data_IF_659541173979
#
_entry.id   IF_659541173979
#
_cell.length_a   1.000
_cell.length_b   1.000
_cell.length_c   1.000
_cell.angle_alpha   90.00
_cell.angle_beta   90.00
_cell.angle_gamma   90.00
#
_symmetry.space_group_name_H-M   'P 1'
#
loop_
_entity.id
_entity.type
_entity.pdbx_description
1 polymer ?
#
# COMPACT_ATOMS: atom_id res chain seq x y z
N UNK A 1 4.98 30.42 -17.57
CA UNK A 1 4.18 29.67 -16.44
C UNK A 1 4.36 29.55 -15.05
N UNK A 2 5.16 30.05 -14.32
CA UNK A 2 5.49 29.94 -12.68
C UNK A 2 4.67 30.89 -11.60
N UNK A 3 3.65 32.06 -12.72
CA UNK A 3 3.22 33.19 -11.73
C UNK A 3 1.56 32.67 -11.07
N UNK A 4 1.41 31.46 -11.80
CA UNK A 4 -0.30 31.06 -11.61
C UNK A 4 -0.14 30.12 -10.36
N UNK A 5 0.83 29.68 -9.61
CA UNK A 5 0.62 28.79 -8.85
C UNK A 5 1.23 29.03 -7.55
N UNK A 6 1.14 30.77 -7.49
CA UNK A 6 1.13 31.68 -6.13
C UNK A 6 0.13 31.97 -5.88
N UNK A 7 -0.83 32.41 -6.51
CA UNK A 7 -2.33 32.98 -6.38
C UNK A 7 -3.00 31.75 -5.43
N UNK A 8 -3.03 30.65 -5.61
CA UNK A 8 -3.41 29.16 -4.86
C UNK A 8 -3.55 29.38 -3.54
N UNK A 9 -2.69 29.68 -2.65
CA UNK A 9 -2.92 29.68 -1.31
C UNK A 9 -3.85 30.61 -1.03
N UNK A 10 -3.44 32.27 -1.23
CA UNK A 10 -4.41 33.27 -1.05
C UNK A 10 -5.62 33.14 -1.53
N UNK A 11 -5.93 32.63 -2.20
CA UNK A 11 -7.79 32.36 -2.79
C UNK A 11 -8.33 31.36 -1.65
N UNK A 12 -7.40 30.23 -1.42
CA UNK A 12 -7.94 29.65 -0.46
C UNK A 12 -8.04 30.00 0.72
N UNK A 13 -7.28 30.59 1.01
CA UNK A 13 -7.06 31.38 2.65
C UNK A 13 -8.04 32.11 2.88
N UNK A 14 -8.59 32.75 1.82
CA UNK A 14 -9.90 33.84 1.51
C UNK A 14 -11.01 33.05 1.80
N UNK A 15 -11.17 31.99 0.98
CA UNK A 15 -12.29 31.63 0.86
C UNK A 15 -12.33 30.94 2.60
N UNK A 16 -11.44 29.69 3.04
CA UNK A 16 -11.34 29.35 4.56
C UNK A 16 -11.54 30.32 5.15
N UNK A 17 -11.55 31.96 5.24
CA UNK A 17 -12.03 33.05 6.33
C UNK A 17 -13.52 33.23 6.11
N UNK A 18 -13.69 33.09 4.78
CA UNK A 18 -15.44 33.58 4.67
C UNK A 18 -16.56 32.58 4.79
N UNK A 19 -15.90 30.98 4.59
CA UNK A 19 -17.17 30.37 4.43
C UNK A 19 -16.92 28.58 5.46
N UNK A 20 -17.68 28.56 6.11
CA UNK A 20 -17.89 27.69 7.01
C UNK A 20 -18.14 26.03 6.27
N UNK A 21 -18.89 26.53 5.63
CA UNK A 21 -18.93 25.41 4.41
C UNK A 21 -17.68 24.76 4.28
N UNK A 22 -16.91 25.29 3.21
CA UNK A 22 -15.32 24.97 2.95
C UNK A 22 -14.67 24.68 4.45
N UNK A 23 -14.93 25.35 5.33
CA UNK A 23 -14.03 24.42 6.39
C UNK A 23 -14.29 23.55 6.57
N UNK A 24 -15.82 23.17 6.71
CA UNK A 24 -15.84 21.64 7.22
C UNK A 24 -15.56 20.74 6.21
N UNK A 25 -15.81 20.81 4.59
CA UNK A 25 -15.41 20.16 3.68
C UNK A 25 -13.55 20.05 3.50
N UNK A 26 -13.47 20.99 3.69
CA UNK A 26 -11.69 20.65 3.35
C UNK A 26 -11.12 20.04 4.58
N UNK A 27 -11.49 20.44 5.91
CA UNK A 27 -11.10 19.71 7.04
C UNK A 27 -11.25 18.47 7.39
N UNK A 28 -12.45 17.80 6.68
CA UNK A 28 -12.49 16.31 6.30
C UNK A 28 -12.14 16.17 5.53
N UNK A 29 -11.78 16.30 4.48
CA UNK A 29 -10.78 15.98 3.62
C UNK A 29 -9.43 15.94 3.70
N UNK A 30 -9.16 16.75 4.61
CA UNK A 30 -7.36 16.93 5.09
C UNK A 30 -7.69 16.07 6.03
N UNK A 31 -8.11 15.68 7.47
CA UNK A 31 -8.15 15.05 8.19
C UNK A 31 -7.85 13.59 7.65
N UNK A 32 -9.59 13.11 6.84
CA UNK A 32 -9.61 11.45 6.58
C UNK A 32 -7.81 11.34 5.49
N UNK A 33 -7.86 12.15 4.56
CA UNK A 33 -6.03 11.95 3.89
C UNK A 33 -4.94 11.99 4.47
N UNK A 34 -4.83 12.50 6.06
CA UNK A 34 -4.11 12.23 7.04
C UNK A 34 -3.95 11.16 7.51
N UNK A 35 -5.38 10.59 8.11
CA UNK A 35 -5.66 9.71 8.59
C UNK A 35 -4.94 8.33 7.58
N UNK A 36 -5.15 8.53 6.73
CA UNK A 36 -4.82 7.44 5.01
C UNK A 36 -3.28 7.39 5.36
N UNK A 37 -3.22 8.86 5.20
CA UNK A 37 -1.50 8.36 4.61
C UNK A 37 -0.84 7.87 5.86
N UNK A 38 -0.94 8.08 7.15
CA UNK A 38 -0.97 6.85 8.23
C UNK A 38 -0.86 5.63 8.42
N UNK A 39 -2.28 5.38 8.58
CA UNK A 39 -2.31 4.11 8.49
C UNK A 39 -1.79 3.28 7.23
N UNK A 40 -2.34 3.61 5.90
CA UNK A 40 -1.78 2.59 4.66
C UNK A 40 -0.30 2.38 4.73
N UNK A 41 0.38 3.19 5.53
CA UNK A 41 2.05 2.34 4.96
C UNK A 41 2.20 1.42 6.09
N UNK A 42 1.79 2.06 7.67
CA UNK A 42 1.65 0.89 8.55
C UNK A 42 0.94 -0.71 8.16
N UNK A 43 -0.30 -0.66 7.59
CA UNK A 43 -1.32 -1.51 6.99
C UNK A 43 -0.14 -2.50 5.82
N UNK A 44 0.13 -1.72 5.50
CA UNK A 44 1.17 -2.24 4.16
C UNK A 44 2.72 -3.35 4.34
N UNK A 45 2.93 -2.24 5.18
CA UNK A 45 4.31 -2.74 5.99
C UNK A 45 4.06 -4.00 7.01
N UNK A 46 2.72 -4.15 7.69
CA UNK A 46 2.75 -5.53 7.99
C UNK A 46 2.45 -6.71 7.05
N UNK A 47 1.64 -6.00 6.13
CA UNK A 47 1.16 -7.62 5.16
C UNK A 47 2.63 -8.37 4.70
N UNK A 48 3.31 -6.95 3.84
CA UNK A 48 4.78 -7.14 3.47
C UNK A 48 5.80 -7.81 3.89
N UNK A 49 5.89 -7.54 5.28
CA UNK A 49 6.80 -8.52 6.57
C UNK A 49 6.29 -9.92 6.41
N UNK A 50 4.37 -10.05 6.69
CA UNK A 50 4.39 -11.55 6.77
C UNK A 50 4.29 -12.33 5.63
N UNK A 51 4.35 -11.55 4.37
CA UNK A 51 4.10 -12.47 2.92
C UNK A 51 6.03 -12.50 2.96
N UNK A 52 6.32 -11.87 3.22
CA UNK A 52 8.08 -12.06 2.83
C UNK A 52 8.51 -12.82 3.93
N UNK A 53 8.32 -12.68 5.12
CA UNK A 53 9.07 -13.73 6.49
C UNK A 53 8.51 -15.20 6.11
N UNK A 54 7.38 -15.50 5.68
CA UNK A 54 6.47 -16.43 5.31
C UNK A 54 7.55 -17.24 4.26
N UNK A 55 7.69 -16.28 3.42
CA UNK A 55 8.51 -17.00 2.14
C UNK A 55 9.89 -17.11 2.74
N UNK A 56 10.71 -17.08 2.89
CA UNK A 56 11.65 -16.78 3.89
C UNK A 56 12.39 -18.14 4.68
N UNK A 57 11.13 -18.14 5.34
CA UNK A 57 11.26 -19.16 6.51
C UNK A 57 10.96 -20.46 5.78
N UNK A 58 9.93 -20.42 4.61
CA UNK A 58 9.69 -21.56 3.64
C UNK A 58 10.73 -22.24 2.53
N UNK A 59 11.08 -21.31 2.18
CA UNK A 59 12.34 -21.29 1.43
C UNK A 59 13.92 -21.77 2.04
N UNK A 60 14.22 -21.09 3.04
CA UNK A 60 14.91 -21.45 3.83
C UNK A 60 14.84 -23.47 4.06
N UNK A 61 13.70 -23.55 4.86
CA UNK A 61 13.33 -25.18 5.12
C UNK A 61 13.58 -25.79 3.85
N UNK A 62 13.07 -25.64 2.92
CA UNK A 62 13.07 -26.28 1.18
C UNK A 62 14.54 -26.25 1.32
N UNK A 63 15.03 -25.10 0.86
CA UNK A 63 17.01 -25.20 0.90
C UNK A 63 17.40 -26.00 1.67
N UNK A 64 17.34 -25.95 2.79
CA UNK A 64 17.82 -27.11 3.88
C UNK A 64 17.55 -28.47 3.82
N UNK A 65 16.42 -28.91 3.18
CA UNK A 65 16.01 -30.18 2.61
C UNK A 65 16.76 -30.66 1.47
N UNK A 66 16.14 -29.70 0.35
CA UNK A 66 16.85 -29.66 -0.68
C UNK A 66 18.43 -30.24 -0.84
N UNK A 67 19.20 -29.65 -0.14
CA UNK A 67 20.97 -29.73 0.05
C UNK A 67 21.21 -30.83 0.64
N UNK A 68 20.50 -31.24 1.38
CA UNK A 68 20.70 -32.77 2.05
C UNK A 68 19.57 -34.03 1.11
N UNK A 69 18.96 -33.67 0.11
CA UNK A 69 18.68 -34.50 -0.73
C UNK A 69 19.83 -34.55 -2.13
N UNK A 70 20.64 -33.20 -2.72
CA UNK A 70 21.44 -33.32 -3.31
C UNK A 70 22.59 -34.09 -2.65
N UNK A 71 23.36 -33.74 -1.36
CA UNK A 71 24.55 -34.51 -0.66
C UNK A 71 24.28 -36.15 -0.90
N UNK A 72 22.67 -36.71 -0.30
CA UNK A 72 22.66 -37.82 -0.27
C UNK A 72 22.81 -38.54 -1.62
N UNK A 73 22.39 -38.02 -2.97
CA UNK A 73 22.40 -38.56 -4.35
C UNK A 73 24.15 -38.19 -4.77
N UNK A 74 24.91 -37.64 -4.05
CA UNK A 74 26.82 -37.50 -4.24
C UNK A 74 27.32 -38.40 -3.65
N UNK A 75 26.47 -38.96 -2.50
CA UNK A 75 26.99 -39.83 -1.25
C UNK A 75 26.91 -41.02 -1.95
N UNK A 76 25.61 -41.21 -2.80
CA UNK A 76 25.18 -42.59 -3.23
C UNK A 76 25.65 -43.02 -4.29
N UNK A 77 26.08 -41.80 -4.89
CA UNK A 77 27.18 -41.86 -6.63
C UNK A 77 28.57 -42.84 -5.99
N UNK A 78 29.45 -43.40 -7.05
CA UNK A 78 30.67 -43.84 -6.34
C UNK A 78 31.83 -42.64 -7.32
N UNK A 79 32.90 -42.54 -6.92
CA UNK A 79 33.56 -41.35 -7.13
C UNK A 79 33.83 -41.47 -8.59
N UNK A 80 34.06 -40.45 -9.13
CA UNK A 80 34.30 -40.36 -10.46
C UNK A 80 35.69 -41.36 -10.74
N UNK A 81 35.59 -42.55 -11.10
CA UNK A 81 36.88 -42.64 -11.76
C UNK A 81 37.23 -42.94 -13.47
N UNK A 82 37.79 -41.92 -14.08
CA UNK A 82 38.67 -41.90 -15.39
C UNK A 82 37.86 -41.69 -16.66
N UNK A 83 36.50 -42.31 -16.04
CA UNK A 83 35.46 -42.44 -17.47
C UNK A 83 34.65 -42.05 -16.68
N UNK A 84 33.98 -41.62 -16.07
CA UNK A 84 32.48 -41.00 -15.57
C UNK A 84 32.91 -39.53 -15.21
N UNK A 85 32.58 -37.94 -15.97
CA UNK A 85 33.58 -37.44 -15.59
C UNK A 85 32.20 -37.04 -14.56
N UNK A 86 32.72 -36.12 -13.97
CA UNK A 86 32.18 -34.77 -12.59
C UNK A 86 30.85 -34.52 -13.07
N UNK A 87 30.69 -33.97 -14.34
CA UNK A 87 30.04 -33.08 -15.15
C UNK A 87 28.70 -33.78 -15.04
N UNK A 88 28.42 -35.64 -15.41
CA UNK A 88 27.63 -36.25 -15.02
C UNK A 88 26.74 -36.41 -13.49
N UNK A 89 27.63 -36.42 -12.37
CA UNK A 89 26.92 -36.43 -11.01
C UNK A 89 26.42 -35.50 -11.13
N UNK A 90 26.66 -34.02 -11.53
CA UNK A 90 26.29 -32.55 -10.94
C UNK A 90 25.18 -32.93 -11.64
N UNK A 91 25.03 -33.19 -12.93
CA UNK A 91 24.12 -32.88 -14.10
C UNK A 91 22.80 -33.73 -13.49
N UNK A 92 23.15 -35.08 -12.97
CA UNK A 92 22.14 -35.82 -12.16
C UNK A 92 21.59 -35.07 -11.10
N UNK A 93 22.35 -34.30 -10.35
CA UNK A 93 21.88 -34.12 -8.87
C UNK A 93 21.30 -32.19 -9.40
N UNK A 94 21.68 -31.58 -10.29
CA UNK A 94 20.97 -30.20 -11.01
C UNK A 94 18.96 -31.21 -11.02
N UNK A 95 19.41 -31.78 -12.20
CA UNK A 95 18.08 -32.74 -13.08
C UNK A 95 17.01 -33.02 -11.80
N UNK A 96 17.63 -33.69 -10.75
CA UNK A 96 17.15 -33.91 -9.17
C UNK A 96 16.31 -32.85 -8.71
N UNK A 97 16.96 -31.59 -8.62
CA UNK A 97 16.81 -30.37 -7.48
C UNK A 97 15.91 -29.41 -8.84
N UNK A 98 16.01 -29.70 -10.26
CA UNK A 98 15.26 -29.38 -10.79
C UNK A 98 13.94 -29.63 -11.40
N UNK A 99 14.03 -30.96 -11.12
CA UNK A 99 12.48 -31.85 -11.09
C UNK A 99 11.98 -31.39 -9.88
N UNK A 100 12.34 -31.30 -8.85
CA UNK A 100 11.96 -30.58 -7.03
C UNK A 100 11.16 -29.51 -7.53
N UNK A 101 12.03 -28.32 -7.48
CA UNK A 101 11.70 -27.04 -7.86
C UNK A 101 10.66 -26.34 -9.06
N UNK A 102 10.60 -27.31 -10.18
CA UNK A 102 9.94 -27.26 -11.00
C UNK A 102 7.94 -27.56 -10.89
N UNK A 103 8.33 -28.92 -10.00
CA UNK A 103 7.45 -29.44 -9.97
C UNK A 103 6.11 -28.45 -9.14
N UNK A 104 7.28 -27.79 -7.88
CA UNK A 104 6.11 -26.29 -6.82
C UNK A 104 6.29 -25.09 -7.82
N UNK A 105 7.14 -25.18 -8.80
CA UNK A 105 6.95 -23.76 -9.21
C UNK A 105 8.01 -22.76 -8.47
N UNK A 106 8.74 -23.46 -7.43
CA UNK A 106 9.32 -22.48 -5.92
C UNK A 106 10.46 -22.25 -6.04
N UNK A 107 11.58 -22.80 -7.10
CA UNK A 107 12.88 -22.39 -6.80
C UNK A 107 13.50 -22.78 -8.24
N UNK A 108 14.77 -21.88 -8.73
CA UNK A 108 15.34 -22.12 -9.94
C UNK A 108 16.85 -22.67 -9.29
N UNK A 109 17.77 -23.15 -10.06
CA UNK A 109 19.14 -24.39 -9.11
C UNK A 109 20.28 -23.91 -10.03
N UNK A 110 21.17 -23.62 -9.59
CA UNK A 110 22.67 -23.13 -10.23
C UNK A 110 23.45 -23.99 -9.43
N UNK A 111 24.34 -24.23 -9.82
CA UNK A 111 25.76 -25.19 -8.98
C UNK A 111 26.93 -24.69 -10.11
N UNK A 112 27.63 -23.52 -8.87
CA UNK A 112 29.28 -23.17 -8.91
C UNK A 112 30.23 -24.17 -8.57
N UNK A 113 31.66 -23.92 -9.01
CA UNK A 113 32.76 -24.75 -8.37
C UNK A 113 33.32 -23.60 -7.31
N UNK A 114 33.36 -23.63 -6.23
CA UNK A 114 34.09 -23.35 -5.66
C UNK A 114 35.46 -22.77 -5.34
N UNK A 115 35.81 -21.69 -6.02
CA UNK A 115 37.35 -21.53 -6.11
C UNK A 115 38.31 -21.30 -5.09
N UNK A 116 39.30 -22.10 -5.38
CA UNK A 116 40.17 -22.21 -6.04
C UNK A 116 40.64 -23.49 -6.20
N UNK A 117 39.47 -24.02 -7.15
CA UNK A 117 40.15 -25.37 -7.48
C UNK A 117 40.74 -25.00 -9.03
N UNK A 118 42.05 -24.83 -9.29
CA UNK A 118 42.65 -24.64 -10.44
C UNK A 118 42.32 -25.45 -11.67
N UNK A 119 41.74 -25.92 -11.66
CA UNK A 119 41.05 -27.43 -12.51
C UNK A 119 39.62 -27.25 -13.18
N UNK A 120 38.68 -26.34 -12.67
CA UNK A 120 37.34 -26.47 -12.98
C UNK A 120 37.47 -26.76 -14.37
N UNK A 121 37.04 -27.79 -14.60
CA UNK A 121 36.96 -28.61 -15.79
C UNK A 121 35.34 -28.99 -16.15
N UNK A 122 34.86 -28.86 -15.19
CA UNK A 122 32.98 -28.51 -15.69
C UNK A 122 32.73 -27.51 -15.66
N UNK A 123 31.82 -27.53 -16.63
CA UNK A 123 30.80 -26.33 -16.52
C UNK A 123 30.12 -25.80 -15.19
N UNK A 124 29.73 -24.77 -15.00
CA UNK A 124 28.39 -24.44 -14.33
C UNK A 124 26.91 -24.88 -15.01
N UNK A 125 26.33 -25.34 -14.13
CA UNK A 125 25.18 -25.85 -14.62
C UNK A 125 24.20 -24.94 -13.65
N UNK A 126 22.77 -25.01 -14.13
CA UNK A 126 21.65 -24.30 -13.86
C UNK A 126 20.39 -24.75 -14.42
N UNK A 127 19.29 -24.30 -14.25
CA UNK A 127 18.28 -24.71 -14.78
C UNK A 127 17.38 -23.23 -15.39
N UNK A 128 16.76 -23.37 -16.53
CA UNK A 128 16.02 -22.19 -16.80
C UNK A 128 16.73 -21.02 -17.04
N UNK A 129 17.80 -21.36 -17.81
CA UNK A 129 18.70 -20.60 -17.98
C UNK A 129 19.20 -19.23 -17.04
N UNK A 130 19.15 -19.42 -15.74
CA UNK A 130 19.48 -18.24 -14.92
C UNK A 130 21.01 -18.33 -15.09
N UNK A 131 21.32 -16.86 -14.71
CA UNK A 131 22.42 -15.83 -15.25
C UNK A 131 23.73 -16.39 -13.82
N UNK A 132 24.55 -16.71 -13.68
CA UNK A 132 25.45 -16.87 -12.56
C UNK A 132 25.72 -15.36 -11.99
N UNK A 133 25.12 -14.20 -12.96
CA UNK A 133 25.23 -12.39 -11.96
C UNK A 133 24.12 -12.98 -11.13
N UNK A 134 22.97 -13.61 -10.70
CA UNK A 134 22.13 -13.51 -10.06
C UNK A 134 22.35 -13.72 -8.59
N UNK A 135 23.81 -14.39 -9.00
CA UNK A 135 24.45 -14.75 -7.09
C UNK A 135 25.66 -13.59 -6.73
N UNK A 136 25.14 -12.77 -5.52
CA UNK A 136 26.08 -11.56 -5.56
C UNK A 136 27.49 -12.31 -5.13
N UNK A 137 28.12 -11.95 -5.09
CA UNK A 137 29.82 -12.02 -4.95
C UNK A 137 29.96 -12.42 -3.86
N UNK A 138 29.73 -11.53 -2.69
CA UNK A 138 29.92 -11.22 -1.57
C UNK A 138 29.10 -12.58 -0.52
N UNK A 139 27.87 -12.97 -1.51
CA UNK A 139 27.26 -14.34 -0.85
C UNK A 139 28.03 -15.98 -1.09
N UNK A 140 29.05 -15.74 -2.69
CA UNK A 140 30.14 -17.10 -3.15
C UNK A 140 30.71 -16.79 -2.12
N UNK A 141 31.47 -15.72 -1.38
CA UNK A 141 32.90 -15.49 -0.85
C UNK A 141 32.46 -16.79 1.09
N UNK A 142 30.86 -16.17 1.38
CA UNK A 142 30.94 -16.66 2.28
C UNK A 142 30.45 -18.46 2.29
N UNK A 143 29.96 -18.98 0.97
CA UNK A 143 29.06 -19.97 0.92
C UNK A 143 30.92 -20.57 0.71
N UNK A 144 31.54 -20.19 -0.26
CA UNK A 144 33.10 -21.08 -0.55
C UNK A 144 33.97 -21.21 0.56
N UNK A 145 34.02 -19.84 1.22
CA UNK A 145 35.31 -20.08 2.58
C UNK A 145 34.46 -19.93 4.22
N UNK A 146 33.32 -19.89 4.30
CA UNK A 146 32.76 -20.50 5.43
C UNK A 146 32.27 -21.99 5.76
N UNK A 147 32.09 -22.39 4.44
CA UNK A 147 31.34 -24.33 4.57
C UNK A 147 30.04 -23.54 5.06
N UNK A 148 29.37 -22.66 5.05
CA UNK A 148 28.11 -22.46 5.31
C UNK A 148 26.92 -21.88 4.36
N UNK A 149 25.48 -22.28 4.96
CA UNK A 149 24.51 -22.36 4.52
C UNK A 149 24.34 -20.27 4.72
N UNK A 150 24.16 -19.37 3.61
CA UNK A 150 23.70 -17.80 3.63
C UNK A 150 22.97 -17.94 2.63
N UNK A 151 22.31 -17.09 2.75
CA UNK A 151 21.00 -16.47 2.23
C UNK A 151 20.84 -14.84 2.23
N UNK A 152 20.21 -14.48 0.72
CA UNK A 152 20.25 -12.56 0.68
C UNK A 152 18.89 -12.62 -0.28
N UNK A 153 18.68 -11.72 -0.31
CA UNK A 153 17.61 -10.51 -1.62
C UNK A 153 18.50 -10.63 -3.08
N UNK A 154 18.27 -10.73 -3.92
CA UNK A 154 18.84 -10.10 -4.97
C UNK A 154 18.24 -10.04 -6.25
N UNK A 155 18.38 -9.81 -7.08
CA UNK A 155 17.56 -9.82 -8.77
C UNK A 155 18.24 -10.83 -9.44
N UNK A 156 17.43 -12.27 -9.94
CA UNK A 156 17.53 -13.00 -10.89
C UNK A 156 17.77 -12.58 -12.19
N UNK A 157 18.40 -12.89 -12.76
CA UNK A 157 18.71 -12.36 -14.10
C UNK A 157 18.99 -13.57 -14.90
N UNK A 158 18.11 -13.79 -15.94
CA UNK A 158 17.67 -14.57 -16.98
C UNK A 158 18.69 -14.47 -17.94
N UNK A 159 18.93 -15.11 -18.59
CA UNK A 159 19.53 -15.22 -19.97
C UNK A 159 18.67 -14.68 -21.11
N UNK A 160 17.79 -14.59 -21.00
CA UNK A 160 16.43 -13.98 -21.81
C UNK A 160 16.61 -12.48 -21.84
N UNK A 161 16.90 -12.08 -20.70
CA UNK A 161 17.13 -10.33 -20.56
C UNK A 161 16.12 -10.58 -19.32
N UNK A 162 15.32 -11.24 -18.90
CA UNK A 162 14.34 -10.97 -17.85
C UNK A 162 14.94 -10.81 -16.30
N UNK A 163 14.48 -9.61 -15.70
CA UNK A 163 14.94 -9.64 -14.68
C UNK A 163 13.90 -9.45 -13.15
N UNK A 164 14.09 -10.19 -12.09
CA UNK A 164 13.17 -10.61 -11.24
C UNK A 164 13.54 -10.65 -10.08
N UNK A 165 12.83 -9.73 -8.95
CA UNK A 165 13.67 -9.47 -8.01
C UNK A 165 13.40 -11.40 -7.24
N UNK A 166 14.42 -11.78 -6.62
CA UNK A 166 14.41 -12.96 -5.38
C UNK A 166 14.96 -12.97 -4.52
N UNK A 167 14.98 -14.40 -3.62
CA UNK A 167 15.84 -14.50 -2.49
C UNK A 167 16.77 -15.81 -3.18
N UNK A 168 17.84 -15.88 -2.37
CA UNK A 168 18.68 -16.82 -3.40
C UNK A 168 19.12 -17.38 -1.83
N UNK A 169 18.83 -18.37 -2.00
CA UNK A 169 19.94 -19.45 -0.47
C UNK A 169 21.15 -20.62 -1.10
N UNK A 170 22.61 -19.63 -0.82
CA UNK A 170 23.52 -20.83 -1.02
C UNK A 170 24.01 -22.14 -0.12
N UNK A 171 24.82 -23.28 -0.42
CA UNK A 171 24.73 -24.16 0.47
C UNK A 171 25.71 -24.82 0.22
N UNK A 172 27.27 -24.98 1.01
CA UNK A 172 28.21 -26.24 0.38
C UNK A 172 27.80 -27.38 -0.24
N UNK A 173 28.30 -27.63 -1.05
CA UNK A 173 28.41 -29.70 -1.71
C UNK A 173 29.52 -29.98 -1.57
N UNK A 174 29.78 -30.94 -1.21
CA UNK A 174 31.13 -31.82 -1.06
C UNK A 174 30.91 -32.73 -2.06
N UNK A 175 31.89 -32.66 -3.08
CA UNK A 175 31.65 -33.97 -4.39
C UNK A 175 32.74 -34.33 -4.10
N UNK A 176 32.88 -36.02 -4.02
CA UNK A 176 33.60 -36.90 -3.60
C UNK A 176 34.61 -37.19 -4.83
N UNK A 177 35.86 -37.10 -5.08
CA UNK A 177 37.07 -37.08 -5.70
C UNK A 177 36.88 -35.53 -6.76
N UNK A 178 36.19 -34.72 -6.88
CA UNK A 178 36.16 -33.60 -7.22
C UNK A 178 36.53 -32.07 -6.81
N UNK A 179 35.55 -32.44 -5.66
CA UNK A 179 36.41 -30.62 -4.77
C UNK A 179 34.86 -30.64 -4.19
N UNK A 180 35.31 -29.15 -3.44
CA UNK A 180 33.80 -28.63 -3.35
C UNK A 180 33.27 -27.86 -4.11
N UNK A 181 31.83 -27.68 -4.23
CA UNK A 181 30.68 -27.30 -4.96
C UNK A 181 30.00 -26.12 -4.16
N UNK A 182 29.45 -25.52 -5.09
CA UNK A 182 28.30 -24.37 -4.14
C UNK A 182 27.14 -24.51 -4.82
N UNK A 183 25.99 -24.75 -4.41
CA UNK A 183 24.31 -25.12 -4.66
C UNK A 183 24.04 -23.54 -4.32
N UNK A 184 23.16 -23.42 -5.32
CA UNK A 184 22.51 -22.18 -5.34
C UNK A 184 20.83 -22.64 -5.58
N UNK A 185 19.73 -22.09 -4.62
CA UNK A 185 18.11 -22.16 -5.19
C UNK A 185 18.30 -20.69 -4.95
N UNK A 186 17.42 -20.29 -6.03
CA UNK A 186 16.85 -19.08 -6.53
C UNK A 186 15.36 -19.10 -6.20
N UNK A 187 14.71 -18.35 -5.82
CA UNK A 187 13.41 -18.29 -4.68
C UNK A 187 12.40 -17.38 -5.49
N UNK A 188 11.81 -16.91 -7.11
CA UNK A 188 11.36 -15.82 -7.55
C UNK A 188 10.45 -15.31 -6.43
N UNK A 189 10.12 -13.55 -6.38
CA UNK A 189 9.11 -13.49 -5.51
C UNK A 189 8.37 -12.11 -6.50
N UNK A 190 8.46 -12.24 -7.43
CA UNK A 190 7.52 -11.91 -8.89
C UNK A 190 5.97 -12.15 -8.50
N UNK A 191 5.44 -13.40 -7.91
CA UNK A 191 3.88 -13.29 -7.66
C UNK A 191 3.67 -12.71 -6.10
N UNK A 192 4.97 -12.93 -5.53
CA UNK A 192 4.46 -12.40 -3.97
C UNK A 192 4.76 -10.75 -4.65
N UNK A 193 4.57 -9.96 -5.48
CA UNK A 193 5.37 -8.89 -5.67
C UNK A 193 3.69 -7.96 -6.77
N UNK A 194 3.22 -9.06 -7.08
CA UNK A 194 1.85 -8.59 -7.81
C UNK A 194 1.07 -9.16 -6.93
N UNK A 195 1.23 -9.93 -5.89
CA UNK A 195 0.15 -9.63 -4.93
C UNK A 195 0.09 -8.79 -4.12
N UNK A 196 1.20 -7.98 -3.86
CA UNK A 196 1.62 -7.20 -3.28
C UNK A 196 1.02 -5.65 -3.63
N UNK A 197 1.19 -5.64 -5.11
CA UNK A 197 0.73 -4.40 -5.65
C UNK A 197 -0.41 -4.77 -5.65
N UNK A 198 -1.56 -5.94 -6.31
CA UNK A 198 -3.21 -5.76 -6.06
C UNK A 198 -3.31 -5.07 -4.46
N UNK A 199 -2.60 -5.75 -3.67
CA UNK A 199 -3.30 -5.25 -2.15
C UNK A 199 -3.02 -3.95 -2.30
N UNK A 200 -2.35 -3.06 -2.67
CA UNK A 200 -1.61 -1.70 -2.19
C UNK A 200 -2.41 -0.90 -3.08
N UNK A 201 -2.67 -1.52 -4.51
CA UNK A 201 -3.85 -0.58 -5.45
C UNK A 201 -5.22 -0.75 -4.57
N UNK A 202 -5.87 -1.77 -4.77
CA UNK A 202 -7.12 -2.16 -4.01
C UNK A 202 -7.44 -1.14 -2.66
N UNK A 203 -6.20 -1.32 -1.64
CA UNK A 203 -6.34 -0.69 -0.68
C UNK A 203 -6.60 0.84 -1.19
N UNK A 204 -5.56 1.34 -1.43
CA UNK A 204 -5.55 3.18 -1.92
C UNK A 204 -6.91 3.30 -2.79
N UNK A 205 -7.28 2.00 -3.38
CA UNK A 205 -8.73 2.39 -4.22
C UNK A 205 -10.09 2.70 -3.18
N UNK A 206 -9.71 1.68 -2.16
CA UNK A 206 -10.98 1.93 -1.30
C UNK A 206 -10.69 2.89 -0.37
N UNK A 207 -9.22 3.16 0.01
CA UNK A 207 -9.34 4.54 0.95
C UNK A 207 -9.87 5.82 0.31
N UNK A 208 -9.71 5.80 -1.08
CA UNK A 208 -9.98 7.08 -2.14
C UNK A 208 -11.55 6.99 -1.93
N UNK A 209 -12.30 6.05 -2.26
CA UNK A 209 -13.57 5.93 -2.23
C UNK A 209 -14.04 6.21 -0.84
N UNK A 210 -13.83 5.91 0.24
CA UNK A 210 -13.88 6.19 2.21
C UNK A 210 -13.76 7.90 1.64
N UNK A 211 -12.75 8.56 1.69
CA UNK A 211 -12.60 9.90 1.82
C UNK A 211 -13.66 10.69 0.92
N UNK A 212 -13.69 10.10 -0.62
CA UNK A 212 -14.99 11.08 -1.54
C UNK A 212 -16.24 10.80 -0.38
N UNK A 213 -16.66 9.41 -0.28
CA UNK A 213 -17.87 9.31 0.75
C UNK A 213 -18.21 10.29 2.13
N UNK A 214 -17.03 10.19 2.68
CA UNK A 214 -16.81 11.48 3.50
C UNK A 214 -16.74 12.74 3.51
N UNK A 215 -16.53 13.38 2.38
CA UNK A 215 -16.22 14.63 1.90
C UNK A 215 -18.12 14.44 1.36
N UNK A 216 -18.88 13.83 0.58
CA UNK A 216 -19.91 14.06 0.02
C UNK A 216 -20.81 13.71 1.07
N UNK A 217 -20.89 13.61 2.60
CA UNK A 217 -21.41 12.99 3.37
C UNK A 217 -21.45 14.84 4.40
N UNK A 218 -19.79 14.99 4.80
CA UNK A 218 -19.56 16.32 5.13
C UNK A 218 -20.51 17.73 4.42
N UNK A 219 -20.55 17.70 3.04
CA UNK A 219 -21.48 18.13 2.20
C UNK A 219 -22.81 18.51 1.91
N UNK A 220 -23.35 17.40 2.36
CA UNK A 220 -24.45 17.07 2.85
C UNK A 220 -24.95 17.71 3.93
N UNK A 221 -24.18 17.17 4.99
CA UNK A 221 -24.72 17.34 6.40
C UNK A 221 -24.67 18.85 5.90
N UNK A 222 -23.35 20.00 5.64
CA UNK A 222 -23.43 21.22 5.56
C UNK A 222 -24.73 21.80 4.68
N UNK A 223 -24.83 21.43 3.61
CA UNK A 223 -26.04 21.92 2.84
C UNK A 223 -27.62 22.00 3.37
N UNK A 224 -27.61 20.60 4.52
CA UNK A 224 -28.88 20.33 5.61
C UNK A 224 -28.63 21.28 6.14
N UNK A 225 -28.38 21.28 7.65
CA UNK A 225 -27.76 22.29 8.58
C UNK A 225 -27.59 23.50 8.89
N UNK A 226 -26.06 23.56 8.20
CA UNK A 226 -25.35 24.86 8.02
C UNK A 226 -25.94 25.71 7.28
N UNK A 227 -26.59 25.62 6.13
CA UNK A 227 -27.02 26.91 5.18
C UNK A 227 -28.62 27.18 5.59
N UNK A 228 -29.41 26.33 5.53
CA UNK A 228 -30.01 27.20 6.70
C UNK A 228 -30.48 27.71 8.06
N UNK A 229 -28.87 27.70 8.82
CA UNK A 229 -29.08 28.36 10.03
C UNK A 229 -28.17 29.83 9.20
N UNK A 230 -27.00 29.93 8.57
CA UNK A 230 -26.67 31.04 8.13
C UNK A 230 -27.76 31.81 7.82
N UNK A 231 -28.86 31.26 7.00
CA UNK A 231 -30.08 32.20 6.47
C UNK A 231 -31.02 33.06 7.17
N UNK A 232 -30.76 32.25 8.10
CA UNK A 232 -32.16 32.48 9.58
C UNK A 232 -31.62 33.38 10.23
N UNK A 233 -29.86 33.47 10.48
CA UNK A 233 -29.24 34.29 10.85
C UNK A 233 -29.01 35.39 10.64
N UNK A 234 -28.91 35.48 8.98
CA UNK A 234 -29.19 36.60 8.14
C UNK A 234 -30.41 37.61 8.00
N UNK A 235 -31.47 36.69 8.41
CA UNK A 235 -32.92 37.61 8.17
C UNK A 235 -33.15 38.10 9.53
N UNK A 236 -32.49 37.52 10.36
CA UNK A 236 -32.34 38.24 11.90
C UNK A 236 -31.85 39.19 12.08
N UNK A 237 -30.58 39.45 11.16
CA UNK A 237 -29.93 41.01 11.35
C UNK A 237 -30.22 41.60 10.56
N UNK A 238 -31.30 41.60 9.39
CA UNK A 238 -32.03 42.46 8.64
C UNK A 238 -32.98 42.59 9.37
N UNK A 239 -33.65 42.05 10.03
CA UNK A 239 -34.99 42.70 10.68
C UNK A 239 -34.12 43.72 11.84
N UNK A 240 -33.24 43.52 12.38
CA UNK A 240 -32.93 43.66 13.68
C UNK A 240 -32.47 45.38 13.10
N UNK A 241 -31.92 45.57 11.95
CA UNK A 241 -31.53 46.64 11.01
C UNK A 241 -32.58 47.85 10.68
N UNK A 242 -33.94 46.82 10.80
CA UNK A 242 -35.68 47.86 10.88
C UNK A 242 -35.59 47.29 9.62
N UNK A 243 -35.68 46.07 8.74
CA UNK A 243 -36.51 45.61 7.71
C UNK A 243 -37.72 44.31 8.63
N UNK A 244 -38.32 45.42 8.77
CA UNK A 244 -39.21 44.49 9.57
C UNK A 244 -40.31 43.71 8.66
N UNK A 245 -40.10 43.80 7.47
CA UNK A 245 -40.94 42.97 6.55
C UNK A 245 -40.19 41.64 6.00
N UNK A 246 -38.71 41.67 6.38
CA UNK A 246 -38.13 40.28 6.70
C UNK A 246 -38.38 38.96 7.02
N UNK A 247 -39.01 38.25 6.44
CA UNK A 247 -39.31 36.98 6.70
C UNK A 247 -38.17 35.38 6.18
N UNK A 248 -38.20 34.51 7.42
CA UNK A 248 -37.24 33.43 7.39
C UNK A 248 -38.49 32.46 6.68
N UNK A 249 -37.49 31.59 5.38
CA UNK A 249 -38.17 30.31 4.55
C UNK A 249 -38.80 29.44 5.38
N UNK A 250 -40.02 28.98 5.30
CA UNK A 250 -40.47 27.79 5.92
C UNK A 250 -40.26 26.57 5.24
N UNK A 251 -39.09 25.63 5.54
CA UNK A 251 -38.75 24.44 4.62
C UNK A 251 -38.76 23.21 5.70
N UNK A 252 -39.64 22.33 5.18
CA UNK A 252 -39.28 21.09 5.86
C UNK A 252 -40.41 20.90 7.08
N UNK A 253 -40.59 20.20 7.90
CA UNK A 253 -40.88 19.85 9.15
C UNK A 253 -40.41 19.68 10.07
N UNK A 254 -39.35 20.34 10.28
CA UNK A 254 -38.30 20.14 11.70
C UNK A 254 -38.17 21.33 12.36
N UNK A 255 -37.26 20.93 13.49
CA UNK A 255 -37.23 21.85 14.24
C UNK A 255 -36.67 23.97 13.36
N UNK A 256 -35.88 23.61 12.42
CA UNK A 256 -35.72 24.69 12.02
C UNK A 256 -36.79 25.23 11.05
N UNK A 257 -37.88 24.71 10.70
CA UNK A 257 -39.33 24.74 10.39
C UNK A 257 -39.43 25.65 11.26
N UNK A 258 -39.88 24.89 12.43
CA UNK A 258 -40.49 25.91 13.73
C UNK A 258 -39.95 26.77 13.98
N UNK A 259 -38.24 27.29 14.01
CA UNK A 259 -37.88 28.37 13.86
C UNK A 259 -38.47 29.29 13.07
N UNK A 260 -38.39 28.83 11.99
CA UNK A 260 -38.98 30.27 10.77
C UNK A 260 -40.14 30.64 11.21
N UNK A 261 -41.00 29.25 11.41
CA UNK A 261 -42.75 29.87 12.13
C UNK A 261 -43.08 30.23 13.40
N UNK A 262 -42.41 30.53 14.59
CA UNK A 262 -41.88 31.41 15.16
C UNK A 262 -41.47 32.75 15.12
N UNK A 263 -40.56 32.35 14.34
CA UNK A 263 -39.67 34.00 14.06
C UNK A 263 -40.77 35.11 12.75
N UNK A 264 -41.32 34.38 12.11
CA UNK A 264 -42.42 35.04 11.13
C UNK A 264 -43.63 35.10 11.53
N UNK A 265 -44.12 34.85 12.60
CA UNK A 265 -44.91 34.86 13.84
C UNK A 265 -44.93 36.13 14.33
N UNK A 266 -43.52 36.20 15.28
CA UNK A 266 -42.92 37.41 16.44
C UNK A 266 -42.84 38.78 15.60
N UNK A 267 -42.50 38.44 14.08
CA UNK A 267 -42.47 39.64 13.13
C UNK A 267 -43.29 40.22 12.58
N UNK A 268 -43.96 39.45 12.49
CA UNK A 268 -46.04 39.30 12.57
C UNK A 268 -46.09 40.70 13.28
N UNK A 269 -46.31 40.34 14.91
CA UNK A 269 -46.89 40.99 15.78
C UNK A 269 -46.22 42.49 15.76
N UNK A 270 -44.93 42.58 15.73
CA UNK A 270 -44.13 43.83 15.65
C UNK A 270 -44.42 44.30 14.45
N UNK A 271 -44.77 44.18 13.32
CA UNK A 271 -45.29 44.83 12.36
C UNK A 271 -46.37 44.95 12.31
N UNK A 272 -47.33 45.01 13.30
CA UNK A 272 -48.90 45.46 13.37
C UNK A 272 -48.71 46.47 14.76
N UNK A 273 -48.63 47.51 14.22
CA UNK A 273 -49.40 48.91 15.00
C UNK A 273 -50.64 48.53 16.05
N UNK A 274 -50.37 48.11 17.05
CA UNK A 274 -51.49 48.06 18.08
C UNK A 274 -52.71 48.79 17.86
N UNK A 275 -53.82 48.79 17.27
CA UNK A 275 -54.92 49.91 16.68
C UNK A 275 -55.51 50.02 17.94
N UNK A 276 -55.03 49.36 18.78
CA UNK A 276 -56.27 49.49 20.34
C UNK A 276 -55.51 50.72 21.07
N UNK A 277 -55.27 52.12 20.64
CA UNK A 277 -55.20 53.40 21.42
C UNK A 277 -56.77 53.66 21.25
N UNK A 278 -57.59 52.95 22.44
CA UNK A 278 -58.90 53.27 23.06
C UNK A 278 -58.88 55.20 22.86
N UNK A 279 -60.26 55.15 21.33
CA UNK A 279 -61.07 56.94 22.07
C UNK A 279 -62.03 56.67 23.11
N UNK A 280 -60.92 57.39 23.55
CA UNK A 280 -61.93 57.89 25.71
C UNK A 280 -62.93 59.43 24.75
N UNK A 281 -64.40 59.00 25.21
CA UNK A 281 -65.10 60.05 24.45
C UNK A 281 -65.51 60.92 25.67
N UNK A 282 -65.00 62.23 25.01
CA UNK A 282 -64.86 63.49 25.57
C UNK A 282 -66.76 63.82 25.89
N UNK A 283 -67.46 63.57 26.98
CA UNK A 283 -69.00 63.77 27.38
C UNK A 283 -68.58 65.37 27.45
N UNK A 284 -69.15 66.44 26.53
CA UNK A 284 -69.09 68.11 27.07
C UNK A 284 -70.49 68.09 27.75
N UNK A 285 -70.48 68.67 29.29
CA UNK A 285 -71.13 69.31 29.88
C UNK A 285 -71.97 70.85 29.47
#
# INVERSE_FOLDING_TARGET
MLSRIRSLPDRLAQRWRQSIRFRVILSTIVGSTLVLILLLPALLGNITAGVLGSKEASALAEATAARGEAQRILDATPAPTGEVPASRTIEAVVAAMAARGAQAGLFEVLILASEPAGLSLTPERGTNLVSETSVPAEMREIVSGSQRQAWTYTTIEYTDGREIPGFVVGAPLAVRGVGPYELYQLFPLDTEQETLTLVRNATAFAGSLIILGLAALAALVTFMIVSPVHEAARTARRFSSGHLEARMRVRGEDDLAQLAVSFNEMAGTLQSPDSSQVMVPVTPS
#
